data_IF_250293378992
#
_entry.id   IF_250293378992
#
_cell.length_a   1.000
_cell.length_b   1.000
_cell.length_c   1.000
_cell.angle_alpha   90.00
_cell.angle_beta   90.00
_cell.angle_gamma   90.00
#
_symmetry.space_group_name_H-M   'P 1'
#
loop_
_entity.id
_entity.type
_entity.pdbx_description
1 polymer ?
#
# COMPACT_ATOMS: atom_id res chain seq x y z
N UNK A 1 -2.77 -14.86 -5.49
CA UNK A 1 -1.35 -15.82 -5.35
C UNK A 1 -1.81 -16.56 -4.15
N UNK A 2 -1.65 -18.14 -4.46
CA UNK A 2 -1.49 -19.19 -2.96
C UNK A 2 -0.22 -19.12 -2.48
N UNK A 3 -0.38 -19.83 -1.32
CA UNK A 3 1.50 -20.25 -0.52
C UNK A 3 2.44 -20.83 -1.77
N UNK A 4 1.90 -21.79 -2.36
CA UNK A 4 2.58 -22.55 -3.85
C UNK A 4 3.49 -21.47 -5.12
N UNK A 5 2.57 -20.53 -5.40
CA UNK A 5 2.71 -19.34 -5.67
C UNK A 5 4.03 -18.44 -5.41
N UNK A 6 4.05 -17.90 -3.71
CA UNK A 6 4.64 -17.55 -3.02
C UNK A 6 5.67 -17.85 -2.87
N UNK A 7 5.84 -19.02 -2.55
CA UNK A 7 7.34 -20.02 -2.62
C UNK A 7 8.13 -19.89 -3.39
N UNK A 8 7.31 -20.75 -4.94
CA UNK A 8 7.95 -20.71 -5.94
C UNK A 8 9.23 -18.81 -6.42
N UNK A 9 8.25 -17.99 -5.89
CA UNK A 9 8.60 -16.77 -6.03
C UNK A 9 9.99 -16.18 -4.97
N UNK A 10 9.99 -17.01 -4.02
CA UNK A 10 11.10 -16.60 -3.10
C UNK A 10 12.23 -16.13 -3.39
N UNK A 11 12.56 -17.01 -4.26
CA UNK A 11 14.26 -17.22 -4.65
C UNK A 11 14.25 -16.24 -6.10
N UNK A 12 13.80 -15.44 -6.38
CA UNK A 12 13.35 -14.24 -7.18
C UNK A 12 13.01 -13.29 -6.81
N UNK A 13 11.97 -12.88 -6.00
CA UNK A 13 11.54 -11.91 -5.35
C UNK A 13 12.07 -12.14 -4.16
N UNK A 14 12.27 -10.56 -3.17
CA UNK A 14 12.96 -10.31 -2.16
C UNK A 14 11.70 -9.78 -1.31
N UNK A 15 10.54 -8.61 -2.04
CA UNK A 15 9.19 -8.05 -1.82
C UNK A 15 8.05 -8.29 -2.49
N UNK A 16 7.26 -7.67 -2.38
CA UNK A 16 5.80 -8.08 -3.14
C UNK A 16 4.66 -6.94 -2.10
N UNK A 17 3.31 -6.80 -2.80
CA UNK A 17 2.63 -6.11 -2.73
C UNK A 17 0.88 -6.60 -3.11
N UNK A 18 -0.20 -6.42 -2.36
CA UNK A 18 -0.89 -6.90 -3.01
C UNK A 18 -2.09 -5.71 -3.21
N UNK A 19 -2.15 -4.65 -3.23
CA UNK A 19 -2.87 -3.25 -3.35
C UNK A 19 -3.77 -2.72 -2.44
N UNK A 20 -3.17 -4.18 -1.07
CA UNK A 20 -4.29 -3.72 0.50
C UNK A 20 -3.60 -3.63 1.55
N UNK A 21 -3.83 -3.01 2.92
CA UNK A 21 -3.58 -2.71 4.35
C UNK A 21 -3.31 -4.30 4.65
N UNK A 22 -3.31 -5.20 4.59
CA UNK A 22 -3.09 -6.44 4.64
C UNK A 22 -3.71 -7.58 3.61
N UNK A 23 -2.64 -8.53 3.55
CA UNK A 23 -2.68 -9.16 2.60
C UNK A 23 -4.07 -9.89 3.15
N UNK A 24 -5.16 -10.14 1.82
CA UNK A 24 -6.63 -10.97 2.07
C UNK A 24 -6.39 -12.89 1.78
N UNK A 25 -5.48 -12.80 0.66
CA UNK A 25 -5.65 -14.96 0.66
C UNK A 25 -4.13 -15.39 1.22
N UNK A 26 -3.36 -14.56 1.83
CA UNK A 26 -2.28 -15.34 2.61
C UNK A 26 -2.24 -14.33 3.77
N UNK A 27 -1.80 -15.06 4.89
CA UNK A 27 -1.53 -14.41 5.92
C UNK A 27 -0.16 -13.31 6.35
N UNK A 28 0.29 -12.97 7.29
CA UNK A 28 1.42 -12.47 7.04
C UNK A 28 2.42 -12.60 7.38
N UNK A 29 2.21 -14.06 8.56
CA UNK A 29 2.82 -15.40 8.73
C UNK A 29 3.13 -15.83 7.65
N UNK A 30 2.69 -16.18 6.51
CA UNK A 30 2.97 -17.11 5.78
C UNK A 30 3.86 -16.04 4.49
N UNK A 31 3.50 -15.12 4.19
CA UNK A 31 4.66 -13.96 3.87
C UNK A 31 6.37 -13.81 4.71
N UNK A 32 5.95 -13.63 5.92
CA UNK A 32 7.17 -14.13 6.36
C UNK A 32 8.10 -15.46 6.52
N UNK A 33 7.42 -16.00 6.38
CA UNK A 33 7.83 -17.66 6.21
C UNK A 33 8.66 -18.07 5.11
N UNK A 34 8.06 -17.65 4.09
CA UNK A 34 8.49 -17.53 2.44
C UNK A 34 9.49 -16.05 2.43
N UNK A 35 10.17 -15.53 3.44
CA UNK A 35 11.35 -14.56 3.24
C UNK A 35 11.23 -13.64 2.02
N UNK A 36 9.82 -13.43 1.68
CA UNK A 36 9.18 -12.37 1.27
C UNK A 36 8.63 -11.26 1.42
N UNK A 37 9.13 -10.11 1.78
CA UNK A 37 8.53 -9.22 2.37
C UNK A 37 7.13 -8.48 1.96
N UNK A 38 6.05 -8.84 2.27
CA UNK A 38 5.02 -7.83 2.23
C UNK A 38 5.55 -6.56 2.53
N UNK A 39 4.69 -5.69 1.53
CA UNK A 39 4.56 -4.34 1.50
C UNK A 39 2.89 -3.77 1.55
N UNK A 40 2.33 -3.21 2.41
CA UNK A 40 1.22 -2.57 2.82
C UNK A 40 0.68 -1.12 2.17
N UNK A 41 0.11 -1.39 1.42
CA UNK A 41 -0.46 -0.14 0.86
C UNK A 41 -1.55 0.12 1.05
N UNK A 42 -1.64 1.92 1.53
CA UNK A 42 -3.53 2.71 1.25
C UNK A 42 -3.75 2.91 0.28
N UNK A 43 -4.06 2.24 -0.56
CA UNK A 43 -4.82 2.38 -1.85
C UNK A 43 -5.57 3.79 -2.22
N UNK A 44 -6.32 4.16 -1.20
CA UNK A 44 -7.80 5.14 -1.47
C UNK A 44 -7.93 6.42 -0.05
N UNK A 45 -8.47 7.14 -0.28
CA UNK A 45 -8.98 7.98 0.95
C UNK A 45 -10.25 6.89 1.70
N UNK A 46 -10.57 6.06 1.54
CA UNK A 46 -11.77 4.83 2.45
C UNK A 46 -10.43 4.25 3.28
N UNK A 47 -9.18 3.90 2.76
CA UNK A 47 -8.33 2.97 3.56
C UNK A 47 -7.81 3.84 4.50
N UNK A 48 -7.67 4.87 4.02
CA UNK A 48 -6.81 6.30 4.99
C UNK A 48 -7.50 6.28 6.09
N UNK A 49 -8.79 6.01 6.14
CA UNK A 49 -10.04 6.52 7.35
C UNK A 49 -10.40 5.32 8.05
N UNK A 50 -10.97 4.33 7.39
CA UNK A 50 -11.38 3.24 7.88
C UNK A 50 -10.18 1.88 8.25
N UNK A 51 -9.06 1.89 7.64
CA UNK A 51 -8.09 0.86 7.91
C UNK A 51 -6.66 1.21 7.93
N UNK A 52 -6.35 2.34 7.88
CA UNK A 52 -5.65 3.26 8.29
C UNK A 52 -4.48 2.59 9.67
N UNK A 53 -5.08 2.06 10.50
CA UNK A 53 -4.55 1.49 11.78
C UNK A 53 -4.33 0.00 11.91
N UNK A 54 -5.14 -0.79 10.75
CA UNK A 54 -4.79 -2.06 9.96
C UNK A 54 -3.29 -2.51 9.79
N UNK A 55 -2.55 -1.01 9.47
CA UNK A 55 -1.12 -0.83 8.48
C UNK A 55 -0.65 -1.79 9.69
N UNK A 56 0.51 -3.36 9.20
CA UNK A 56 0.95 -4.21 10.15
C UNK A 56 2.79 -3.46 10.86
N UNK A 57 2.49 -3.68 12.11
CA UNK A 57 3.70 -3.11 12.58
C UNK A 57 4.79 -3.54 12.15
N UNK A 58 6.05 -2.85 11.87
CA UNK A 58 7.21 -2.41 11.37
C UNK A 58 7.84 -3.03 9.98
N UNK A 59 6.80 -3.03 9.28
CA UNK A 59 6.67 -2.91 7.37
C UNK A 59 7.54 -2.13 7.21
N UNK A 60 8.37 -2.88 6.11
CA UNK A 60 9.57 -2.07 5.63
C UNK A 60 9.26 -0.58 4.38
N UNK A 61 8.11 -0.75 4.38
CA UNK A 61 7.13 0.90 3.80
C UNK A 61 5.89 0.61 3.43
N UNK A 62 5.47 1.57 3.73
CA UNK A 62 3.87 1.72 3.62
C UNK A 62 3.77 2.75 2.04
N UNK A 63 3.10 2.05 0.74
CA UNK A 63 2.82 2.14 -0.02
C UNK A 63 1.70 3.33 -0.14
N UNK A 64 1.23 4.16 -0.73
CA UNK A 64 0.83 5.37 -0.27
C UNK A 64 -0.30 5.19 -1.75
N UNK A 65 -1.28 6.02 -2.05
CA UNK A 65 -2.72 6.19 -2.80
C UNK A 65 -1.89 5.76 -4.32
N UNK A 66 -2.49 4.98 -4.78
CA UNK A 66 -3.04 3.75 -5.85
C UNK A 66 -3.70 4.73 -7.27
N UNK A 67 -2.80 5.51 -8.36
CA UNK A 67 -3.05 5.99 -9.66
C UNK A 67 -4.17 7.31 -9.20
N UNK A 68 -3.78 8.46 -7.87
CA UNK A 68 -5.08 8.43 -7.76
C UNK A 68 -5.57 9.77 -8.83
N UNK A 69 -5.14 10.20 -9.91
CA UNK A 69 -5.17 10.72 -11.09
C UNK A 69 -5.79 10.18 -11.78
N UNK A 70 -6.37 8.87 -11.82
CA UNK A 70 -7.74 7.79 -12.73
C UNK A 70 -8.64 7.95 -12.36
N UNK A 71 -10.04 8.16 -12.54
CA UNK A 71 -11.21 7.73 -11.78
C UNK A 71 -11.84 6.77 -11.09
N UNK A 72 -11.16 5.45 -11.90
CA UNK A 72 -11.33 4.16 -12.02
C UNK A 72 -10.21 3.69 -10.56
N UNK A 73 -9.72 4.73 -9.85
CA UNK A 73 -8.66 3.99 -9.17
C UNK A 73 -8.77 4.78 -7.75
N UNK A 74 -7.79 5.14 -7.21
CA UNK A 74 -7.55 6.41 -5.89
C UNK A 74 -8.74 7.22 -5.62
N UNK A 75 -8.82 7.87 -7.27
CA UNK A 75 -9.70 9.12 -7.87
C UNK A 75 -9.78 10.47 -6.41
N UNK A 76 -8.60 11.00 -6.55
CA UNK A 76 -8.05 11.87 -5.54
C UNK A 76 -7.78 13.23 -6.06
N UNK A 77 -8.19 14.24 -5.89
CA UNK A 77 -7.70 15.31 -6.53
C UNK A 77 -6.45 15.84 -5.20
N UNK A 78 -5.58 15.95 -6.30
CA UNK A 78 -3.71 16.78 -5.37
C UNK A 78 -4.26 16.99 -3.87
N UNK A 79 -5.23 18.52 -3.74
CA UNK A 79 -5.66 18.84 -2.66
C UNK A 79 -5.79 17.73 -1.40
N UNK A 80 -6.72 16.78 -2.04
CA UNK A 80 -7.28 15.80 -0.75
C UNK A 80 -6.15 15.01 -0.24
N UNK A 81 -5.35 13.83 -1.64
CA UNK A 81 -3.78 13.73 -1.40
C UNK A 81 -3.49 14.34 -0.06
N UNK A 82 -3.45 15.36 -0.34
CA UNK A 82 -1.97 16.06 0.10
C UNK A 82 -2.86 16.52 1.53
N UNK A 83 -3.93 16.08 1.67
CA UNK A 83 -4.59 16.95 3.15
C UNK A 83 -4.53 15.30 4.30
N UNK A 84 -4.91 14.21 3.03
CA UNK A 84 -4.73 12.86 3.85
C UNK A 84 -3.38 12.20 4.58
N UNK A 85 -1.93 12.91 3.74
CA UNK A 85 -0.79 12.61 3.73
C UNK A 85 -0.64 12.60 5.60
N UNK A 86 -0.56 13.55 6.36
CA UNK A 86 0.16 13.61 7.01
C UNK A 86 -0.90 12.30 8.54
N UNK A 87 -1.45 12.13 7.89
CA UNK A 87 -2.44 10.58 8.96
C UNK A 87 -1.00 9.60 8.50
N UNK A 88 -0.91 9.35 7.33
CA UNK A 88 -0.03 8.37 6.42
C UNK A 88 1.30 8.59 7.20
N UNK A 89 1.48 9.36 7.77
CA UNK A 89 3.05 9.70 8.31
C UNK A 89 3.13 9.70 9.69
N UNK A 90 1.86 9.94 9.93
CA UNK A 90 1.42 9.70 11.49
C UNK A 90 1.38 8.29 11.73
N UNK A 91 0.75 7.40 11.07
CA UNK A 91 0.56 6.10 11.19
C UNK A 91 2.27 5.56 10.90
N UNK A 92 2.88 5.71 9.84
CA UNK A 92 4.10 5.17 9.57
C UNK A 92 5.00 5.55 10.92
N UNK A 93 5.03 6.44 11.27
CA UNK A 93 5.76 6.38 12.70
C UNK A 93 5.07 5.90 13.52
N UNK A 94 3.89 6.03 14.14
CA UNK A 94 4.10 5.06 15.20
C UNK A 94 3.72 3.68 15.32
N UNK A 95 3.75 2.90 13.98
CA UNK A 95 4.47 1.98 13.27
C UNK A 95 5.95 1.55 13.29
N UNK A 96 6.60 2.40 13.73
CA UNK A 96 8.23 2.36 13.36
C UNK A 96 8.54 1.87 11.46
N UNK A 97 7.79 2.50 11.00
CA UNK A 97 7.71 2.32 9.19
C UNK A 97 8.72 3.60 8.72
N UNK A 98 10.00 2.86 8.27
CA UNK A 98 11.32 3.78 7.56
C UNK A 98 10.59 4.72 6.38
N UNK A 99 10.25 4.17 6.06
CA UNK A 99 9.58 4.72 4.13
C UNK A 99 8.15 4.87 3.90
N UNK A 100 7.69 5.72 3.40
CA UNK A 100 6.63 6.35 2.94
C UNK A 100 6.78 6.47 1.01
N UNK A 101 6.45 5.38 0.40
CA UNK A 101 6.26 5.53 -1.16
C UNK A 101 5.00 5.98 -1.85
N UNK A 102 5.26 6.80 -2.38
CA UNK A 102 3.92 7.59 -3.29
C UNK A 102 3.75 8.97 -3.22
N UNK A 103 2.32 9.18 -4.34
CA UNK A 103 1.56 8.06 -4.68
C UNK A 103 2.39 7.61 -5.93
N UNK A 104 1.67 6.55 -6.43
CA UNK A 104 2.08 5.55 -7.29
C UNK A 104 0.86 6.41 -8.79
N UNK A 105 1.69 7.30 -9.45
CA UNK A 105 1.30 8.09 -10.38
C UNK A 105 1.30 7.57 -11.72
N UNK A 106 0.36 7.39 -12.74
CA UNK A 106 0.38 7.20 -14.18
C UNK A 106 0.23 8.13 -15.23
N UNK A 107 -0.03 7.96 -16.65
CA UNK A 107 -0.38 8.80 -17.24
C UNK A 107 -1.65 8.83 -17.67
N UNK A 108 -2.75 9.63 -17.09
CA UNK A 108 -4.17 9.41 -17.42
C UNK A 108 -4.57 10.50 -18.09
N UNK A 109 -5.65 9.82 -18.56
CA UNK A 109 -6.65 10.55 -20.08
C UNK A 109 -8.04 11.43 -18.98
N UNK A 110 -7.95 11.23 -18.04
CA UNK A 110 -9.32 11.37 -17.17
C UNK A 110 -8.89 11.74 -16.10
N UNK A 111 -8.03 12.70 -15.70
CA UNK A 111 -7.64 13.06 -14.30
C UNK A 111 -8.85 13.52 -13.93
N UNK A 112 -8.73 14.15 -12.38
CA UNK A 112 -9.93 14.55 -11.66
C UNK A 112 -10.12 16.26 -11.90
N UNK A 113 -9.08 16.88 -11.96
CA UNK A 113 -8.74 18.11 -12.13
C UNK A 113 -7.93 18.73 -13.41
N UNK A 114 -9.10 18.00 -14.59
CA UNK A 114 -9.06 18.61 -15.99
C UNK A 114 -10.03 19.60 -16.03
#
# INVERSE_FOLDING_TARGET
>A
MDESDLHALQRIASWGYTWEVTPSHLSLKQWDDSNVTFMPMIWGSSQATDSLREVPENAAALLGFNEPNFDAQADLLPAEAAALWPSLEAEAEAKNIPLLVGPAVNNSPDAPYQ
#
